data_IF_851750160219
#
_entry.id   IF_851750160219
#
_cell.length_a   1.000
_cell.length_b   1.000
_cell.length_c   1.000
_cell.angle_alpha   90.00
_cell.angle_beta   90.00
_cell.angle_gamma   90.00
#
_symmetry.space_group_name_H-M   'P 1'
#
loop_
_entity.id
_entity.type
_entity.pdbx_description
1 polymer ?
#
# COMPACT_ATOMS: atom_id res chain seq x y z
N UNK A 1 -17.16 73.86 40.97
CA UNK A 1 -15.75 74.92 40.21
C UNK A 1 -15.17 73.47 39.62
N UNK A 2 -15.89 72.79 38.50
CA UNK A 2 -15.11 71.75 37.43
C UNK A 2 -14.47 72.45 36.20
N UNK A 3 -13.07 71.88 36.14
CA UNK A 3 -12.48 72.37 34.93
C UNK A 3 -11.15 71.58 34.60
N UNK A 4 -10.73 70.93 33.53
CA UNK A 4 -9.40 71.01 32.97
C UNK A 4 -8.72 69.80 33.45
N UNK A 5 -9.26 68.11 33.36
CA UNK A 5 -8.12 67.46 33.67
C UNK A 5 -8.46 66.15 32.37
N UNK A 6 -8.71 66.39 31.36
CA UNK A 6 -8.88 65.62 30.44
C UNK A 6 -8.46 66.18 28.90
N UNK A 7 -7.35 66.04 28.38
CA UNK A 7 -7.17 66.48 26.94
C UNK A 7 -5.80 65.41 26.62
N UNK A 8 -5.14 64.25 27.62
CA UNK A 8 -3.48 64.55 27.14
C UNK A 8 -3.70 62.96 27.39
N UNK A 9 -4.73 61.93 27.78
CA UNK A 9 -4.66 60.36 27.28
C UNK A 9 -4.72 59.82 26.32
N UNK A 10 -5.28 60.86 25.17
CA UNK A 10 -6.22 60.02 23.82
C UNK A 10 -5.00 60.29 22.77
N UNK A 11 -3.76 61.21 23.06
CA UNK A 11 -2.79 61.42 21.92
C UNK A 11 -2.14 60.40 21.54
N UNK A 12 -1.89 59.56 23.04
CA UNK A 12 -0.74 58.80 23.04
C UNK A 12 -1.30 57.12 21.94
N UNK A 13 -2.65 56.92 21.79
CA UNK A 13 -2.93 55.78 21.39
C UNK A 13 -3.38 55.69 19.92
N UNK A 14 -3.62 57.37 19.39
CA UNK A 14 -3.06 56.82 17.73
C UNK A 14 -2.00 57.04 17.27
N UNK A 15 -0.85 57.16 17.59
CA UNK A 15 0.37 56.81 17.36
C UNK A 15 1.09 55.54 17.78
N UNK A 16 0.76 54.68 17.32
CA UNK A 16 1.19 53.00 17.38
C UNK A 16 0.65 52.12 16.12
N UNK A 17 -0.34 52.94 15.31
CA UNK A 17 -0.84 52.19 14.04
C UNK A 17 -0.02 52.04 12.69
N UNK A 18 1.28 53.11 13.08
CA UNK A 18 1.85 54.07 11.72
C UNK A 18 3.23 53.71 12.10
N UNK A 19 3.51 52.93 12.26
CA UNK A 19 4.88 52.05 12.01
C UNK A 19 4.53 51.28 11.23
N UNK A 20 5.28 51.81 9.91
CA UNK A 20 5.72 50.68 8.57
C UNK A 20 6.36 49.87 9.03
N UNK A 21 6.08 48.79 9.46
CA UNK A 21 6.43 47.04 9.85
C UNK A 21 7.45 46.74 8.73
N UNK A 22 8.86 46.35 8.59
CA UNK A 22 10.17 46.28 7.70
C UNK A 22 10.06 46.19 6.58
N UNK A 23 10.41 47.87 6.73
CA UNK A 23 11.83 48.37 5.87
C UNK A 23 12.74 47.18 5.96
N UNK A 24 12.72 46.09 5.31
CA UNK A 24 14.12 45.30 5.35
C UNK A 24 14.53 45.75 3.75
N UNK A 25 16.14 46.13 4.14
CA UNK A 25 17.07 47.04 2.98
C UNK A 25 16.47 45.60 1.51
N UNK A 26 16.38 46.72 0.60
CA UNK A 26 15.10 46.03 -0.76
C UNK A 26 16.72 45.16 -1.40
N UNK A 27 17.96 46.07 -0.87
CA UNK A 27 19.49 45.12 -1.65
C UNK A 27 19.38 43.69 -1.00
N UNK A 28 19.15 43.34 0.04
CA UNK A 28 19.77 42.08 0.45
C UNK A 28 18.30 41.52 0.46
N UNK A 29 17.52 41.16 0.25
CA UNK A 29 16.44 40.22 -0.23
C UNK A 29 16.68 40.49 -1.71
N UNK A 30 17.07 40.81 -2.75
CA UNK A 30 17.14 41.03 -4.14
C UNK A 30 18.41 40.07 -3.77
N UNK A 31 19.23 40.27 -3.46
CA UNK A 31 20.30 39.61 -2.94
C UNK A 31 20.51 37.94 -3.05
N UNK A 32 19.73 37.84 -1.91
CA UNK A 32 18.96 36.34 -1.47
C UNK A 32 18.79 35.68 -2.54
N UNK A 33 17.62 36.45 -3.27
CA UNK A 33 16.73 35.80 -4.55
C UNK A 33 17.06 35.38 -5.70
N UNK A 34 18.26 36.28 -5.79
CA UNK A 34 19.21 36.30 -7.18
C UNK A 34 20.02 35.02 -6.93
N UNK A 35 20.61 34.92 -5.84
CA UNK A 35 21.51 33.27 -5.01
C UNK A 35 20.40 32.32 -4.91
N UNK A 36 19.08 31.86 -4.31
CA UNK A 36 18.32 31.03 -4.67
C UNK A 36 18.12 30.68 -5.97
N UNK A 37 17.90 31.70 -7.04
CA UNK A 37 17.46 31.15 -8.12
C UNK A 37 18.33 30.53 -9.00
N UNK A 38 19.58 31.13 -8.88
CA UNK A 38 21.00 30.02 -9.31
C UNK A 38 21.46 29.27 -8.93
N UNK A 39 21.21 28.71 -7.50
CA UNK A 39 20.98 27.36 -6.62
C UNK A 39 20.05 26.69 -7.38
N UNK A 40 18.76 26.75 -7.16
CA UNK A 40 17.91 26.22 -7.78
C UNK A 40 18.18 25.97 -9.47
N UNK A 41 18.63 26.52 -10.22
CA UNK A 41 18.77 26.30 -11.97
C UNK A 41 19.68 25.43 -11.88
N UNK A 42 21.15 25.10 -10.88
CA UNK A 42 22.16 24.50 -11.02
C UNK A 42 21.30 22.72 -10.07
N UNK A 43 20.61 22.89 -9.10
CA UNK A 43 19.61 21.76 -9.01
C UNK A 43 18.67 21.29 -10.04
N UNK A 44 18.07 21.93 -10.82
CA UNK A 44 17.15 21.44 -12.56
C UNK A 44 18.08 21.05 -13.17
N UNK A 45 19.73 21.45 -13.25
CA UNK A 45 20.36 21.04 -14.34
C UNK A 45 20.00 21.88 -15.39
N UNK A 46 19.59 23.23 -15.18
CA UNK A 46 19.16 24.20 -16.25
C UNK A 46 20.29 25.13 -15.88
N UNK A 47 20.85 25.65 -17.36
CA UNK A 47 21.36 27.04 -17.69
C UNK A 47 20.14 28.38 -18.07
N UNK A 48 19.96 28.93 -17.69
CA UNK A 48 19.52 30.38 -17.36
C UNK A 48 20.42 31.22 -18.20
N UNK A 49 19.85 31.70 -19.36
CA UNK A 49 19.41 32.59 -20.26
C UNK A 49 19.76 34.14 -19.74
N UNK A 50 20.18 35.64 -19.46
CA UNK A 50 20.03 36.31 -19.05
C UNK A 50 18.57 36.80 -18.30
N UNK A 51 17.48 36.69 -19.68
CA UNK A 51 15.93 36.80 -19.81
C UNK A 51 15.37 36.13 -18.88
N UNK A 52 15.56 34.85 -19.05
CA UNK A 52 15.51 33.54 -18.26
C UNK A 52 14.98 33.95 -16.42
N UNK A 53 16.63 34.30 -16.44
CA UNK A 53 16.78 34.55 -15.11
C UNK A 53 16.09 35.84 -14.40
N UNK A 54 16.15 37.05 -15.13
CA UNK A 54 14.89 38.01 -14.84
C UNK A 54 13.82 37.79 -14.26
N UNK A 55 13.52 36.71 -15.34
CA UNK A 55 11.78 35.95 -15.27
C UNK A 55 11.81 35.21 -13.75
N UNK A 56 12.53 34.47 -13.70
CA UNK A 56 12.40 33.47 -12.58
C UNK A 56 13.04 34.06 -11.05
N UNK A 57 13.52 35.64 -11.28
CA UNK A 57 14.24 36.54 -10.55
C UNK A 57 12.93 37.07 -9.72
N UNK A 58 12.28 37.52 -10.82
CA UNK A 58 10.51 38.16 -10.72
C UNK A 58 9.66 37.34 -10.26
N UNK A 59 9.76 36.38 -10.47
CA UNK A 59 8.43 35.03 -10.53
C UNK A 59 8.88 34.84 -8.56
N UNK A 60 10.44 34.68 -8.66
CA UNK A 60 10.42 34.35 -6.61
C UNK A 60 9.97 35.54 -5.87
N UNK A 61 10.65 36.51 -6.57
CA UNK A 61 10.23 37.59 -5.44
C UNK A 61 8.61 38.05 -5.60
N UNK A 62 8.33 37.59 -6.39
CA UNK A 62 6.86 37.55 -6.12
C UNK A 62 6.35 37.35 -5.30
N UNK A 63 6.37 35.57 -4.99
CA UNK A 63 6.68 34.78 -3.89
C UNK A 63 6.64 34.56 -2.13
N UNK A 64 7.88 35.04 -3.01
CA UNK A 64 8.80 35.48 -1.41
C UNK A 64 7.84 36.54 -0.88
N UNK A 65 7.58 37.61 -1.68
CA UNK A 65 6.57 39.05 -1.42
C UNK A 65 5.33 38.59 -0.65
N UNK A 66 5.13 37.23 -1.05
CA UNK A 66 3.42 37.00 -0.44
C UNK A 66 3.33 35.47 0.36
N UNK A 67 4.68 35.14 0.81
CA UNK A 67 5.15 33.13 1.57
C UNK A 67 5.97 33.39 2.30
N UNK A 68 6.88 34.48 2.39
CA UNK A 68 8.32 34.68 2.78
C UNK A 68 9.43 33.62 2.42
N UNK A 69 10.07 33.64 3.57
CA UNK A 69 10.99 32.92 3.43
C UNK A 69 11.02 31.25 3.13
N UNK A 70 9.76 30.96 3.47
CA UNK A 70 9.37 29.59 3.31
C UNK A 70 10.01 28.65 1.65
N UNK A 71 9.79 30.69 0.34
CA UNK A 71 9.96 29.92 -0.63
C UNK A 71 11.27 29.86 -1.05
N UNK A 72 12.08 30.83 -0.36
CA UNK A 72 13.47 30.85 -1.00
C UNK A 72 14.16 29.00 -0.50
N UNK A 73 13.48 29.07 0.92
CA UNK A 73 14.13 27.11 1.09
C UNK A 73 13.51 26.72 0.55
N UNK A 74 12.25 26.68 -0.30
CA UNK A 74 12.10 25.58 -1.03
C UNK A 74 12.38 25.69 -2.51
N UNK A 75 12.44 26.61 -2.36
CA UNK A 75 12.97 27.11 -4.16
C UNK A 75 14.52 26.47 -4.25
N UNK A 76 15.28 26.85 -3.03
CA UNK A 76 16.67 25.97 -2.97
C UNK A 76 16.91 24.30 -3.17
N UNK A 77 16.09 23.71 -2.10
CA UNK A 77 16.14 22.68 -2.41
C UNK A 77 15.69 21.64 -3.04
N UNK A 78 14.37 22.71 -4.11
CA UNK A 78 13.20 21.74 -4.95
C UNK A 78 13.29 22.14 -6.33
N UNK A 79 14.61 23.35 -6.46
CA UNK A 79 14.90 23.70 -8.10
C UNK A 79 13.43 24.57 -8.79
N UNK A 80 13.87 25.29 -9.78
CA UNK A 80 12.87 25.72 -10.38
C UNK A 80 11.78 25.75 -10.90
N UNK A 81 11.78 23.73 -10.98
CA UNK A 81 9.84 23.57 -10.79
C UNK A 81 9.16 23.88 -9.61
N UNK A 82 9.83 24.36 -8.09
CA UNK A 82 9.22 24.60 -6.98
C UNK A 82 8.33 25.72 -7.31
N UNK A 83 8.72 26.63 -8.62
CA UNK A 83 7.95 28.39 -8.75
C UNK A 83 6.30 27.65 -9.35
N UNK A 84 6.52 26.99 -10.39
CA UNK A 84 5.08 26.38 -11.00
C UNK A 84 4.19 25.57 -10.22
N UNK A 85 4.59 24.92 -9.14
CA UNK A 85 4.10 24.49 -8.46
C UNK A 85 3.52 25.11 -7.24
N UNK A 86 4.55 25.53 -6.82
CA UNK A 86 4.31 26.63 -5.47
C UNK A 86 3.30 28.38 -6.16
N UNK A 87 3.35 28.11 -7.39
CA UNK A 87 2.12 29.07 -7.94
C UNK A 87 0.25 28.23 -8.02
N UNK A 88 0.95 26.93 -8.13
CA UNK A 88 -0.21 26.15 -8.61
C UNK A 88 -0.97 25.52 -7.57
N UNK A 89 -0.46 25.20 -5.86
CA UNK A 89 -0.47 24.93 -4.84
C UNK A 89 -0.73 25.54 -3.57
N UNK A 90 0.34 26.63 -3.80
CA UNK A 90 0.28 27.95 -2.68
C UNK A 90 0.59 27.93 -1.41
N UNK A 91 0.40 27.99 -0.50
CA UNK A 91 1.33 27.99 1.21
C UNK A 91 1.46 26.81 1.35
N UNK A 92 0.97 26.13 1.38
CA UNK A 92 0.83 24.58 1.95
C UNK A 92 2.25 23.92 1.45
N UNK A 93 2.19 24.00 -0.20
CA UNK A 93 3.81 23.69 -1.37
C UNK A 93 4.70 24.53 -0.59
N UNK A 94 4.75 25.77 -0.31
CA UNK A 94 6.05 26.01 0.36
C UNK A 94 6.39 25.85 2.17
N UNK A 95 5.18 25.67 2.20
CA UNK A 95 5.77 25.52 4.22
C UNK A 95 6.27 24.06 3.98
N UNK A 96 5.06 23.37 3.24
CA UNK A 96 5.52 21.43 3.16
C UNK A 96 7.65 21.75 2.67
N UNK A 97 8.11 22.14 2.04
CA UNK A 97 9.06 21.73 1.16
C UNK A 97 9.97 23.05 1.55
N UNK A 98 9.82 24.30 2.41
CA UNK A 98 10.81 24.48 3.01
C UNK A 98 11.27 23.86 4.56
N UNK A 99 10.85 22.97 5.09
CA UNK A 99 10.38 22.27 5.96
C UNK A 99 11.10 20.53 5.33
N UNK A 100 11.04 20.52 4.48
CA UNK A 100 11.50 18.94 3.74
C UNK A 100 12.88 18.92 4.17
N UNK A 101 13.20 17.72 3.06
CA UNK A 101 14.72 17.26 3.17
C UNK A 101 14.73 17.60 1.65
N UNK A 102 16.10 17.77 0.82
CA UNK A 102 16.20 17.79 -0.70
C UNK A 102 15.80 17.18 -1.40
N UNK A 103 15.97 15.84 -1.04
CA UNK A 103 15.29 14.93 -2.04
C UNK A 103 13.83 14.83 -2.13
N UNK A 104 13.01 14.84 -0.68
CA UNK A 104 11.65 15.01 -0.80
C UNK A 104 11.08 16.66 -1.59
N UNK A 105 11.81 17.71 -1.21
CA UNK A 105 11.49 19.29 -1.42
C UNK A 105 11.60 18.66 -3.55
N UNK A 106 12.06 18.07 -3.85
CA UNK A 106 12.77 17.62 -5.62
C UNK A 106 11.54 16.73 -5.81
N UNK A 107 11.27 15.61 -5.20
CA UNK A 107 10.27 14.73 -5.42
C UNK A 107 8.85 15.43 -5.34
N UNK A 108 8.61 16.81 -4.65
CA UNK A 108 7.50 17.90 -4.32
C UNK A 108 7.00 18.65 -5.65
N UNK A 109 8.54 18.92 -5.91
CA UNK A 109 8.18 19.62 -6.94
C UNK A 109 8.03 19.31 -8.69
N UNK A 110 8.51 18.28 -8.62
CA UNK A 110 8.50 17.39 -10.16
C UNK A 110 7.06 16.85 -10.07
N UNK A 111 6.41 16.52 -8.75
CA UNK A 111 5.38 15.51 -8.89
C UNK A 111 4.44 16.43 -7.82
N UNK A 112 3.99 17.28 -7.75
CA UNK A 112 3.62 18.28 -6.94
C UNK A 112 1.68 17.53 -6.88
N UNK A 113 1.47 17.77 -8.09
CA UNK A 113 0.13 17.46 -8.74
C UNK A 113 -0.70 15.94 -7.84
N UNK A 114 0.27 15.05 -8.33
CA UNK A 114 0.18 13.41 -7.38
C UNK A 114 -0.10 13.60 -5.86
N UNK A 115 1.62 14.15 -5.60
CA UNK A 115 1.97 14.52 -4.08
C UNK A 115 1.43 15.26 -2.56
N UNK A 116 0.76 16.52 -3.60
CA UNK A 116 0.15 17.57 -2.81
C UNK A 116 -0.87 16.65 -2.02
N UNK A 117 -2.24 16.24 -2.39
CA UNK A 117 -3.13 15.63 -2.18
C UNK A 117 -2.92 14.80 -1.44
N UNK A 118 -1.99 13.99 -0.76
CA UNK A 118 -1.68 12.82 -0.07
C UNK A 118 -0.71 13.50 1.31
N UNK A 119 -0.09 14.58 0.58
CA UNK A 119 1.15 15.37 2.01
C UNK A 119 -0.18 16.77 2.66
N UNK A 120 -1.40 17.17 2.03
CA UNK A 120 -2.31 17.41 2.88
C UNK A 120 -2.86 16.25 4.13
N UNK A 121 -3.22 15.37 3.48
CA UNK A 121 -3.75 14.29 4.31
C UNK A 121 -2.99 13.60 5.44
N UNK A 122 -1.60 13.19 5.23
CA UNK A 122 -1.29 12.69 5.91
C UNK A 122 0.00 13.41 6.81
N UNK A 123 0.51 14.72 6.19
CA UNK A 123 1.18 15.19 6.67
C UNK A 123 2.59 15.48 6.73
N UNK A 124 3.69 15.84 7.34
CA UNK A 124 4.70 15.88 7.65
C UNK A 124 5.89 14.40 7.44
N UNK A 125 5.26 13.58 7.79
CA UNK A 125 5.26 12.18 7.85
C UNK A 125 5.44 11.41 6.64
N UNK A 126 4.47 12.32 5.39
CA UNK A 126 4.40 11.18 3.86
C UNK A 126 5.90 12.21 3.74
N UNK A 127 5.51 13.93 3.70
CA UNK A 127 7.05 14.24 3.38
C UNK A 127 8.29 13.64 3.75
N UNK A 128 8.32 13.13 5.10
CA UNK A 128 9.62 12.48 5.63
C UNK A 128 9.78 11.54 5.22
N UNK A 129 9.01 10.21 4.60
CA UNK A 129 9.05 9.07 3.77
C UNK A 129 9.14 9.51 2.80
N UNK A 130 8.70 10.09 2.10
CA UNK A 130 9.27 10.72 0.68
C UNK A 130 10.42 11.25 0.00
N UNK A 131 10.94 11.76 1.55
CA UNK A 131 12.53 12.28 1.37
C UNK A 131 13.47 11.35 1.62
N UNK A 132 13.05 9.80 1.84
CA UNK A 132 13.89 8.82 2.29
C UNK A 132 13.77 8.04 0.96
N UNK A 133 12.81 7.52 0.42
CA UNK A 133 12.34 6.97 -0.92
C UNK A 133 11.91 7.45 -1.50
N UNK A 134 12.12 8.64 -2.36
CA UNK A 134 11.42 8.98 -3.48
C UNK A 134 10.55 8.66 -4.34
N UNK A 135 9.51 8.77 -4.57
CA UNK A 135 8.37 8.05 -5.63
C UNK A 135 7.74 6.84 -4.78
N UNK A 136 8.18 6.45 -3.92
CA UNK A 136 7.94 4.80 -3.26
C UNK A 136 6.44 5.59 -2.31
N UNK A 137 6.52 6.55 -1.44
CA UNK A 137 6.18 7.18 0.15
C UNK A 137 4.28 7.19 -0.82
N UNK A 138 3.70 7.93 -2.16
CA UNK A 138 2.63 7.53 -2.38
C UNK A 138 2.10 6.20 -2.71
N UNK A 139 3.03 5.40 -2.87
CA UNK A 139 2.23 3.66 -2.91
C UNK A 139 2.84 2.98 -1.73
N UNK A 140 3.28 3.53 -0.49
CA UNK A 140 3.06 3.10 0.60
C UNK A 140 1.94 3.40 1.56
N UNK A 141 1.19 4.63 1.40
CA UNK A 141 0.40 4.94 1.56
C UNK A 141 -1.00 4.40 0.87
N UNK A 142 -0.98 4.22 -0.77
CA UNK A 142 -1.50 3.51 -1.42
C UNK A 142 -1.81 1.86 -1.01
N UNK A 143 -0.85 1.02 -0.57
CA UNK A 143 -0.82 0.19 -0.39
C UNK A 143 -1.46 -0.47 1.48
N UNK A 144 -0.84 0.13 2.19
CA UNK A 144 -1.14 0.27 3.42
C UNK A 144 -1.87 1.48 4.66
N UNK A 145 -2.03 2.54 3.93
CA UNK A 145 -3.06 3.37 4.27
C UNK A 145 -2.42 4.57 4.71
N UNK A 146 -3.08 5.57 5.19
CA UNK A 146 -1.91 6.41 5.63
C UNK A 146 -1.46 6.95 6.85
N UNK A 147 -1.57 5.36 7.77
CA UNK A 147 -1.19 6.08 8.96
C UNK A 147 -0.19 5.16 8.84
N UNK A 148 0.34 3.95 7.58
CA UNK A 148 1.39 3.57 7.64
C UNK A 148 2.81 4.74 7.46
N UNK A 149 2.59 6.01 7.02
CA UNK A 149 3.60 6.91 6.72
C UNK A 149 4.74 7.09 7.60
N UNK A 150 3.23 7.33 8.97
CA UNK A 150 4.06 7.96 10.35
C UNK A 150 5.02 6.77 10.49
N UNK A 151 4.78 5.07 10.89
CA UNK A 151 5.51 4.46 11.27
C UNK A 151 6.79 3.73 9.85
N UNK A 152 6.43 4.18 8.70
CA UNK A 152 7.53 3.88 7.89
C UNK A 152 8.58 5.29 7.79
N UNK A 153 8.02 6.65 7.79
CA UNK A 153 8.90 7.49 8.28
C UNK A 153 10.37 7.58 9.01
N UNK A 154 10.53 6.11 10.11
CA UNK A 154 10.98 5.72 11.14
C UNK A 154 11.92 4.70 10.51
N UNK A 155 11.14 3.69 9.48
CA UNK A 155 11.82 3.28 8.80
C UNK A 155 13.06 3.23 8.10
N UNK A 156 14.04 2.10 8.27
CA UNK A 156 15.20 2.41 6.89
C UNK A 156 14.72 2.35 5.77
N UNK A 157 15.58 3.26 4.51
CA UNK A 157 15.27 3.40 3.08
C UNK A 157 15.10 2.30 2.24
N UNK A 158 15.67 0.93 2.52
CA UNK A 158 15.82 -0.43 2.29
C UNK A 158 15.01 -1.15 2.24
N UNK A 159 14.14 -0.98 3.87
CA UNK A 159 13.23 -1.36 3.88
C UNK A 159 11.88 -1.56 3.52
N UNK A 160 11.67 -0.21 3.18
CA UNK A 160 10.54 0.15 3.13
C UNK A 160 10.62 0.15 1.19
N UNK A 161 11.47 0.01 0.40
CA UNK A 161 12.05 -0.46 -0.53
C UNK A 161 11.54 -1.66 -1.04
N UNK A 162 11.99 -3.12 -0.04
CA UNK A 162 11.66 -4.35 0.26
C UNK A 162 10.03 -4.42 0.46
N UNK A 163 9.82 -3.88 1.17
CA UNK A 163 7.86 -3.89 1.61
C UNK A 163 7.37 -3.33 0.55
N UNK A 164 7.42 -2.19 -0.28
CA UNK A 164 6.89 -2.00 -1.62
C UNK A 164 7.00 -2.66 -2.24
N UNK A 165 8.26 -3.66 -2.65
CA UNK A 165 8.11 -4.34 -3.39
C UNK A 165 7.94 -5.64 -3.86
N UNK A 166 7.27 -6.01 -2.17
CA UNK A 166 6.46 -7.37 -1.91
C UNK A 166 4.98 -7.06 -1.80
N UNK A 167 4.71 -5.34 -1.72
CA UNK A 167 2.96 -5.71 -1.41
C UNK A 167 2.88 -5.45 -2.95
N UNK A 168 3.60 -4.81 -3.68
CA UNK A 168 3.21 -4.65 -5.65
C UNK A 168 2.80 -6.04 -5.90
N UNK A 169 3.60 -7.62 -4.96
CA UNK A 169 3.33 -8.86 -5.51
C UNK A 169 1.96 -9.34 -4.54
N UNK A 170 1.48 -8.38 -3.83
CA UNK A 170 0.77 -9.23 -2.93
C UNK A 170 -0.92 -9.48 -3.64
N UNK A 171 -1.24 -10.99 -3.09
CA UNK A 171 -2.74 -11.65 -3.97
C UNK A 171 -3.92 -10.11 -4.02
N UNK A 172 -3.90 -9.69 -2.65
CA UNK A 172 -5.08 -9.00 -2.36
C UNK A 172 -4.29 -7.42 -1.38
N UNK A 173 -5.46 -6.42 -1.12
CA UNK A 173 -5.06 -5.58 -0.31
C UNK A 173 -4.59 -5.62 0.83
N UNK A 174 -5.85 -7.02 1.13
CA UNK A 174 -5.80 -7.42 2.81
C UNK A 174 -4.47 -8.08 3.09
N UNK A 175 -3.69 -8.69 2.00
CA UNK A 175 -2.08 -9.21 2.56
C UNK A 175 -1.43 -8.27 2.11
N UNK A 176 -1.29 -7.12 1.69
CA UNK A 176 -0.32 -5.99 1.88
C UNK A 176 -0.39 -5.14 3.30
N UNK A 177 -1.96 -4.95 3.88
CA UNK A 177 -1.74 -4.70 4.77
C UNK A 177 -1.65 -6.03 5.87
N UNK A 178 -1.42 -6.72 5.96
CA UNK A 178 -1.11 -7.81 6.65
C UNK A 178 0.51 -7.84 6.91
N UNK A 179 1.45 -7.71 5.76
CA UNK A 179 2.37 -7.81 5.65
C UNK A 179 2.82 -6.72 6.73
N UNK A 180 2.35 -5.18 6.44
CA UNK A 180 2.90 -4.21 7.48
C UNK A 180 2.30 -3.90 8.10
N UNK A 181 1.43 -4.84 8.91
CA UNK A 181 1.34 -5.34 10.42
C UNK A 181 2.45 -6.03 11.09
N UNK A 182 2.58 -7.17 10.27
CA UNK A 182 3.79 -8.42 10.52
C UNK A 182 5.18 -7.29 10.51
N UNK A 183 5.46 -6.65 9.73
CA UNK A 183 6.73 -5.62 10.05
C UNK A 183 6.72 -4.88 10.93
N UNK A 184 5.17 -4.09 11.35
CA UNK A 184 5.08 -3.54 12.53
C UNK A 184 5.62 -4.05 13.69
N UNK A 185 4.67 -5.39 14.24
CA UNK A 185 4.97 -6.37 14.62
C UNK A 185 6.41 -7.07 15.49
N UNK A 186 7.24 -7.47 14.31
CA UNK A 186 8.17 -7.64 14.60
C UNK A 186 9.58 -6.87 14.25
N UNK A 187 9.28 -5.42 14.09
CA UNK A 187 10.11 -4.68 13.99
C UNK A 187 11.11 -5.03 12.50
N UNK A 188 10.44 -5.03 11.36
CA UNK A 188 10.98 -5.54 10.26
C UNK A 188 11.51 -6.56 10.63
N UNK A 189 11.99 -7.59 11.21
CA UNK A 189 12.90 -8.96 11.11
C UNK A 189 12.15 -10.13 10.44
N UNK A 190 10.36 -9.61 9.54
CA UNK A 190 9.59 -10.47 9.07
C UNK A 190 10.14 -10.31 7.44
N UNK A 191 11.15 -9.65 7.16
CA UNK A 191 11.31 -9.02 5.86
C UNK A 191 12.75 -9.86 5.70
N UNK A 192 13.10 -10.31 6.67
CA UNK A 192 14.35 -11.53 6.59
C UNK A 192 13.83 -12.77 6.14
N UNK A 193 12.96 -13.03 6.36
CA UNK A 193 12.37 -14.75 6.55
C UNK A 193 11.44 -14.39 5.10
N UNK A 194 11.09 -13.59 4.19
CA UNK A 194 9.81 -13.54 3.16
C UNK A 194 11.58 -14.00 1.93
N UNK A 195 11.17 -14.51 1.11
CA UNK A 195 12.22 -15.13 0.21
C UNK A 195 11.85 -14.46 -1.16
N UNK A 196 12.48 -13.24 -1.56
CA UNK A 196 12.36 -12.81 -2.94
C UNK A 196 11.69 -13.35 -4.07
N UNK A 197 12.73 -14.79 -4.37
CA UNK A 197 12.54 -15.47 -5.50
C UNK A 197 11.57 -16.13 -5.49
N UNK A 198 10.94 -16.78 -4.42
CA UNK A 198 9.29 -17.12 -4.09
C UNK A 198 8.17 -16.70 -4.50
N UNK A 199 8.73 -15.30 -3.88
CA UNK A 199 7.53 -14.44 -4.10
C UNK A 199 7.29 -13.30 -5.70
N UNK A 200 8.07 -13.64 -6.36
CA UNK A 200 8.69 -13.35 -7.53
C UNK A 200 7.91 -14.29 -8.17
N UNK A 201 8.16 -15.57 -8.04
CA UNK A 201 7.44 -16.51 -9.20
C UNK A 201 6.02 -17.10 -8.80
N UNK A 202 5.69 -17.13 -7.29
CA UNK A 202 4.22 -17.67 -6.98
C UNK A 202 2.92 -16.03 -6.40
N UNK A 203 3.88 -14.75 -6.20
CA UNK A 203 3.38 -13.92 -5.66
C UNK A 203 3.75 -13.78 -4.11
N UNK A 204 2.88 -12.74 -3.66
CA UNK A 204 2.83 -13.00 -1.56
C UNK A 204 1.58 -13.57 -1.56
N UNK A 205 1.13 -14.21 -0.71
CA UNK A 205 0.12 -14.68 -0.72
C UNK A 205 0.03 -14.07 1.16
N UNK A 206 -1.13 -14.38 2.05
CA UNK A 206 -1.39 -14.32 3.78
C UNK A 206 -0.42 -15.18 4.11
N UNK A 207 -0.68 -16.84 3.50
CA UNK A 207 0.39 -17.38 4.45
C UNK A 207 1.43 -17.63 4.52
N UNK A 208 2.12 -16.83 3.35
CA UNK A 208 3.69 -16.41 3.17
C UNK A 208 3.68 -15.51 4.20
N UNK A 209 3.07 -14.41 4.52
CA UNK A 209 3.37 -13.62 5.20
C UNK A 209 3.09 -13.84 6.55
N UNK A 210 2.44 -14.78 6.77
CA UNK A 210 2.05 -15.60 8.68
C UNK A 210 3.22 -16.51 8.57
N UNK A 211 3.72 -17.32 7.58
CA UNK A 211 5.01 -18.27 7.85
C UNK A 211 6.20 -17.11 8.01
N UNK A 212 6.36 -16.35 7.34
CA UNK A 212 7.75 -15.57 7.59
C UNK A 212 7.12 -14.50 9.06
N UNK A 213 6.20 -13.94 9.33
CA UNK A 213 6.41 -13.92 10.56
C UNK A 213 6.21 -15.05 12.09
N UNK A 214 5.80 -15.92 12.02
CA UNK A 214 6.17 -17.14 12.62
C UNK A 214 7.62 -17.09 12.55
N UNK A 215 8.10 -17.56 11.98
CA UNK A 215 9.74 -17.45 11.77
C UNK A 215 10.28 -16.35 12.31
N UNK A 216 10.26 -15.53 12.18
CA UNK A 216 10.63 -14.19 12.96
C UNK A 216 10.15 -13.77 14.62
N UNK A 217 9.80 -14.90 15.03
CA UNK A 217 9.70 -15.39 16.38
C UNK A 217 8.29 -14.25 17.57
N UNK A 218 7.72 -14.05 16.50
CA UNK A 218 6.47 -12.81 16.64
C UNK A 218 5.19 -13.74 16.79
N UNK A 219 4.96 -14.82 17.19
CA UNK A 219 3.83 -15.81 17.35
C UNK A 219 2.76 -15.04 18.31
N UNK A 220 3.37 -15.49 19.23
CA UNK A 220 2.57 -14.76 20.41
C UNK A 220 1.71 -14.07 20.27
N UNK A 221 1.91 -12.67 20.02
CA UNK A 221 1.50 -10.95 19.57
C UNK A 221 0.42 -11.42 18.24
N UNK A 222 0.10 -12.46 17.49
CA UNK A 222 -0.62 -11.75 16.50
C UNK A 222 -1.80 -12.61 16.51
N UNK A 223 -1.53 -14.24 17.01
CA UNK A 223 -2.82 -14.85 17.81
C UNK A 223 -3.76 -13.61 18.32
N UNK A 224 -3.32 -13.66 19.82
CA UNK A 224 -4.15 -12.76 20.36
C UNK A 224 -4.98 -11.49 19.45
N UNK A 225 -4.25 -10.96 18.30
CA UNK A 225 -5.09 -9.35 18.04
C UNK A 225 -5.85 -9.63 17.12
N UNK A 226 -5.73 -10.96 16.17
CA UNK A 226 -6.70 -11.03 15.10
C UNK A 226 -6.69 -12.34 14.61
N UNK A 227 -7.66 -12.86 15.82
CA UNK A 227 -7.57 -14.64 15.92
C UNK A 227 -8.47 -14.72 14.44
N UNK A 228 -9.90 -14.23 14.56
CA UNK A 228 -10.71 -14.70 13.10
C UNK A 228 -9.59 -14.27 11.42
N UNK A 229 -9.00 -13.26 11.37
CA UNK A 229 -8.33 -13.17 10.26
C UNK A 229 -7.72 -14.55 10.02
N UNK A 230 -6.89 -15.22 11.40
CA UNK A 230 -5.49 -16.27 10.94
C UNK A 230 -6.57 -17.47 10.95
N UNK A 231 -7.98 -17.65 11.91
CA UNK A 231 -8.51 -18.48 11.14
C UNK A 231 -9.11 -19.06 10.34
N UNK A 232 -9.82 -17.79 9.49
CA UNK A 232 -9.69 -17.66 7.99
C UNK A 232 -8.62 -18.19 7.24
N UNK A 233 -7.81 -17.93 7.36
CA UNK A 233 -6.54 -18.48 6.26
C UNK A 233 -6.31 -19.40 6.61
N UNK A 234 -5.87 -20.15 7.64
CA UNK A 234 -5.84 -21.84 8.14
C UNK A 234 -6.94 -22.65 7.29
N UNK A 235 -7.76 -22.13 7.44
CA UNK A 235 -9.22 -22.98 6.91
C UNK A 235 -9.05 -23.00 5.65
N UNK A 236 -9.03 -21.93 5.33
CA UNK A 236 -8.96 -21.62 3.29
C UNK A 236 -7.23 -22.20 2.86
N UNK A 237 -6.34 -22.44 3.68
CA UNK A 237 -5.41 -23.28 3.37
C UNK A 237 -4.99 -24.52 3.75
N UNK A 238 -6.04 -25.20 5.30
CA UNK A 238 -6.29 -26.32 5.50
C UNK A 238 -7.40 -27.52 4.92
N UNK A 239 -7.89 -26.96 4.31
CA UNK A 239 -9.05 -27.23 3.59
C UNK A 239 -9.30 -28.15 2.13
N UNK A 240 -7.79 -27.51 1.23
CA UNK A 240 -7.42 -28.47 0.45
C UNK A 240 -6.72 -30.11 0.87
N UNK A 241 -6.13 -30.07 2.07
CA UNK A 241 -5.48 -31.00 2.70
C UNK A 241 -6.21 -32.10 2.81
N UNK A 242 -7.29 -32.41 3.63
CA UNK A 242 -8.34 -33.32 3.78
C UNK A 242 -8.75 -33.89 2.51
N UNK A 243 -9.19 -33.29 1.74
CA UNK A 243 -9.83 -33.32 -0.07
C UNK A 243 -8.47 -34.12 -0.66
N UNK A 244 -7.50 -33.70 -0.50
CA UNK A 244 -5.84 -34.47 -1.15
C UNK A 244 -5.63 -35.81 -0.56
N UNK A 245 -6.18 -35.92 0.93
CA UNK A 245 -6.06 -36.88 1.74
C UNK A 245 -6.39 -38.09 1.05
N UNK A 246 -7.86 -37.53 1.15
CA UNK A 246 -9.42 -38.26 0.45
C UNK A 246 -9.07 -38.80 -0.54
N UNK A 247 -8.79 -37.91 -1.71
CA UNK A 247 -8.13 -38.61 -2.85
C UNK A 247 -7.38 -39.33 -3.40
N UNK A 248 -5.60 -39.11 -2.33
CA UNK A 248 -4.93 -40.05 -2.57
C UNK A 248 -4.89 -41.29 -1.65
N UNK A 249 -6.02 -41.46 -0.69
CA UNK A 249 -6.33 -42.61 0.36
C UNK A 249 -7.61 -43.35 -0.85
N UNK A 250 -8.49 -42.73 -1.58
CA UNK A 250 -9.36 -43.67 -2.34
C UNK A 250 -8.61 -44.03 -3.89
N UNK A 251 -7.54 -43.46 -4.13
CA UNK A 251 -6.34 -43.39 -5.21
C UNK A 251 -5.69 -44.92 -5.13
N UNK A 252 -5.28 -44.91 -3.77
CA UNK A 252 -4.64 -46.13 -3.21
C UNK A 252 -5.49 -47.66 -2.89
N UNK A 253 -7.07 -46.90 -2.43
CA UNK A 253 -7.85 -48.29 -2.14
C UNK A 253 -8.16 -48.67 -3.95
N UNK A 254 -8.62 -47.49 -4.95
CA UNK A 254 -8.57 -48.16 -5.88
C UNK A 254 -7.39 -48.88 -6.72
N UNK A 255 -6.39 -48.81 -6.33
CA UNK A 255 -4.76 -49.57 -6.35
C UNK A 255 -4.74 -50.68 -5.92
N UNK A 256 -5.29 -50.44 -4.66
CA UNK A 256 -5.57 -52.33 -3.75
C UNK A 256 -6.71 -53.27 -4.42
N UNK A 257 -7.94 -52.73 -4.97
CA UNK A 257 -8.63 -53.26 -5.32
C UNK A 257 -8.61 -53.91 -6.52
N UNK A 258 -7.76 -53.36 -7.42
CA UNK A 258 -7.62 -53.89 -8.66
C UNK A 258 -7.33 -55.58 -8.57
N UNK A 259 -6.00 -55.87 -8.33
CA UNK A 259 -5.81 -56.55 -8.00
C UNK A 259 -6.30 -57.94 -7.12
N UNK A 260 -7.21 -57.54 -6.39
CA UNK A 260 -8.01 -58.37 -5.01
C UNK A 260 -8.96 -58.62 -6.10
N UNK A 261 -9.41 -57.60 -7.07
CA UNK A 261 -10.61 -58.60 -8.09
C UNK A 261 -10.61 -59.41 -9.10
N UNK A 262 -8.45 -59.40 -9.08
CA UNK A 262 -8.53 -60.40 -10.40
C UNK A 262 -8.13 -61.78 -9.26
N UNK A 263 -7.77 -61.36 -8.16
CA UNK A 263 -7.49 -62.80 -7.62
C UNK A 263 -8.51 -63.60 -7.46
N UNK A 264 -9.91 -62.51 -6.81
CA UNK A 264 -10.90 -62.94 -7.23
C UNK A 264 -11.94 -63.65 -7.83
N UNK A 265 -11.28 -63.02 -9.15
CA UNK A 265 -11.85 -64.26 -10.37
C UNK A 265 -11.53 -65.37 -10.60
N UNK A 266 -10.02 -65.07 -10.41
CA UNK A 266 -8.99 -66.82 -10.27
C UNK A 266 -9.12 -67.69 -9.74
N UNK A 267 -9.43 -67.29 -7.93
CA UNK A 267 -10.46 -67.99 -7.77
C UNK A 267 -11.57 -68.65 -7.75
N UNK A 268 -12.63 -67.53 -7.86
CA UNK A 268 -14.19 -68.27 -8.88
C UNK A 268 -13.83 -69.21 -9.61
N UNK A 269 -13.08 -69.26 -10.69
CA UNK A 269 -12.62 -70.26 -11.44
C UNK A 269 -11.97 -71.36 -11.59
N UNK A 270 -11.49 -71.46 -10.23
CA UNK A 270 -10.98 -72.65 -9.09
C UNK A 270 -12.28 -73.48 -8.69
N UNK A 271 -13.20 -73.14 -8.28
CA UNK A 271 -14.48 -73.70 -7.74
C UNK A 271 -14.98 -74.41 -9.29
N UNK A 272 -15.01 -75.78 -8.91
CA UNK A 272 -15.78 -76.32 -10.47
C UNK A 272 -17.24 -76.19 -9.94
N UNK A 273 -18.16 -75.63 -10.51
CA UNK A 273 -19.82 -75.61 -10.62
C UNK A 273 -20.29 -76.67 -10.23
N UNK A 274 -21.15 -76.67 -9.31
CA UNK A 274 -21.61 -78.32 -9.18
C UNK A 274 -22.47 -78.31 -10.30
N UNK A 275 -22.88 -79.58 -10.65
CA UNK A 275 -23.17 -79.91 -11.79
C UNK A 275 -24.70 -79.81 -12.14
N UNK A 276 -25.44 -78.71 -12.36
CA UNK A 276 -26.91 -78.65 -12.41
C UNK A 276 -27.05 -79.30 -13.52
N UNK A 277 -28.26 -80.60 -12.89
CA UNK A 277 -29.17 -81.47 -13.50
C UNK A 277 -30.10 -80.62 -14.24
N UNK A 278 -29.95 -80.54 -15.64
CA UNK A 278 -31.11 -79.83 -16.19
C UNK A 278 -32.41 -80.79 -15.73
N UNK A 279 -33.59 -80.03 -15.01
CA UNK A 279 -34.65 -80.80 -14.91
C UNK A 279 -35.49 -79.20 -15.69
N UNK A 280 -36.00 -79.99 -16.94
CA UNK A 280 -37.06 -79.73 -17.55
C UNK A 280 -38.32 -78.94 -16.95
N UNK A 281 -38.50 -77.51 -17.27
CA UNK A 281 -39.85 -77.50 -16.61
C UNK A 281 -39.61 -76.06 -17.41
N UNK A 282 -40.04 -75.61 -18.85
CA UNK A 282 -42.02 -75.66 -19.01
C UNK A 282 -42.43 -73.74 -18.50
N UNK A 283 -42.53 -73.45 -19.57
CA UNK A 283 -43.97 -72.48 -19.66
C UNK A 283 -44.49 -71.72 -18.20
N UNK A 284 -44.27 -70.20 -18.04
CA UNK A 284 -45.15 -69.30 -17.58
C UNK A 284 -44.73 -67.96 -18.13
N UNK A 285 -46.24 -67.63 -19.09
CA UNK A 285 -45.87 -66.12 -19.29
C UNK A 285 -46.00 -64.90 -18.62
N UNK A 286 -45.33 -63.89 -18.38
CA UNK A 286 -45.36 -62.85 -17.38
C UNK A 286 -45.84 -61.48 -18.30
N UNK A 287 -47.24 -60.61 -18.31
CA UNK A 287 -47.39 -59.77 -19.01
C UNK A 287 -46.80 -58.50 -19.41
N UNK A 288 -47.82 -57.82 -20.06
CA UNK A 288 -46.93 -56.67 -20.89
C UNK A 288 -46.84 -55.30 -19.78
N UNK A 289 -45.77 -54.70 -20.15
CA UNK A 289 -45.20 -53.65 -19.34
C UNK A 289 -46.55 -52.16 -19.55
N UNK A 290 -47.29 -52.07 -18.75
CA UNK A 290 -47.79 -50.88 -18.67
C UNK A 290 -47.01 -49.67 -18.63
N UNK A 291 -47.43 -48.45 -19.60
CA UNK A 291 -46.83 -47.71 -19.88
C UNK A 291 -46.58 -46.35 -18.61
N UNK A 292 -45.58 -46.21 -18.54
CA UNK A 292 -45.04 -45.35 -17.19
C UNK A 292 -44.72 -43.56 -17.26
N UNK A 293 -45.76 -42.86 -16.61
CA UNK A 293 -45.90 -41.55 -17.02
C UNK A 293 -44.83 -40.21 -16.92
N UNK A 294 -44.68 -39.30 -18.08
CA UNK A 294 -43.85 -39.10 -18.02
C UNK A 294 -43.99 -37.83 -17.41
N UNK A 295 -43.94 -37.11 -15.83
CA UNK A 295 -43.78 -36.04 -14.95
C UNK A 295 -42.80 -35.31 -15.63
N UNK A 296 -43.25 -34.40 -16.54
CA UNK A 296 -42.80 -32.93 -16.23
C UNK A 296 -42.99 -32.14 -14.62
N UNK A 297 -42.05 -32.29 -14.39
CA UNK A 297 -42.37 -30.80 -13.11
C UNK A 297 -41.17 -29.74 -13.02
N UNK A 298 -42.14 -28.67 -12.86
CA UNK A 298 -41.12 -27.71 -13.23
C UNK A 298 -41.61 -26.81 -12.16
N UNK A 299 -40.36 -26.14 -11.69
CA UNK A 299 -40.23 -24.96 -10.74
C UNK A 299 -38.98 -24.05 -10.56
N UNK A 300 -38.48 -23.19 -11.06
CA UNK A 300 -38.97 -21.66 -10.31
C UNK A 300 -39.36 -21.70 -9.18
N UNK A 301 -38.61 -20.88 -8.32
CA UNK A 301 -38.06 -19.55 -8.43
C UNK A 301 -36.96 -18.89 -7.22
N UNK A 302 -36.16 -18.49 -6.94
CA UNK A 302 -36.31 -17.07 -7.50
C UNK A 302 -34.53 -16.82 -8.27
#
# INVERSE_FOLDING_TARGET
MMGKLIPLLGLMIALSTALPLSAVPVSMTRKAVTKTVQIAAKRSGRVLTPAARIAMEKAAAKAFAQYGDDVLRALEKGGLEALKQGERHGRDFWKLCSHATPQAARSMALHADTLMPIARRVGKDFVTLEGKVPGLGAECVKFFGDKSAKTLAHAPAGEITQLVGYARRADSPQTAKLLHEAYQKSGGQVLKHLNWKHIMAGGLSAGAVVAAYKLSGGVAQLAETHPESFERIIDKWTWPIPLFLLASLGLAVWFAWGPVARTRKWLCSLIPEPKRKKDESKDKAVPEPVPEQKNEEKEQTI
#
